data_IF_627042042063
#
_entry.id   IF_627042042063
#
_cell.length_a   1.000
_cell.length_b   1.000
_cell.length_c   1.000
_cell.angle_alpha   90.00
_cell.angle_beta   90.00
_cell.angle_gamma   90.00
#
_symmetry.space_group_name_H-M   'P 1'
#
loop_
_entity.id
_entity.type
_entity.pdbx_description
1 polymer ?
#
# COMPACT_ATOMS: atom_id res chain seq x y z
N UNK A 1 2.03 2.67 25.89
CA UNK A 1 0.83 2.73 26.61
C UNK A 1 -0.31 2.31 25.01
N UNK A 2 -1.37 1.84 25.19
CA UNK A 2 -2.34 1.56 24.28
C UNK A 2 -3.62 2.59 24.09
N UNK A 3 -3.12 4.31 24.90
CA UNK A 3 -4.07 5.14 24.73
C UNK A 3 -3.86 6.21 24.30
N UNK A 4 -2.66 6.13 22.79
CA UNK A 4 -2.53 7.44 22.11
C UNK A 4 -2.18 6.47 20.25
N UNK A 5 -3.18 5.84 20.24
CA UNK A 5 -3.81 5.06 19.38
C UNK A 5 -5.19 6.03 19.01
N UNK A 6 -5.32 6.85 18.12
CA UNK A 6 -6.36 7.32 17.39
C UNK A 6 -6.93 6.17 16.70
N UNK A 7 -8.52 6.33 17.10
CA UNK A 7 -9.30 4.97 16.17
C UNK A 7 -9.57 5.51 15.38
N UNK A 8 -9.21 4.67 14.28
CA UNK A 8 -9.81 5.15 13.33
C UNK A 8 -10.92 4.66 12.41
N UNK A 9 -12.48 5.45 12.09
CA UNK A 9 -13.55 5.30 12.17
C UNK A 9 -13.89 4.93 10.87
N UNK A 10 -13.03 4.80 9.74
CA UNK A 10 -13.32 3.94 8.51
C UNK A 10 -12.78 2.59 8.23
N UNK A 11 -13.30 2.04 7.14
CA UNK A 11 -12.91 1.00 6.72
C UNK A 11 -11.28 1.31 5.79
N UNK A 12 -10.35 0.46 6.33
CA UNK A 12 -8.70 0.23 5.82
C UNK A 12 -8.86 0.05 4.29
N UNK A 13 -9.71 -0.86 3.70
CA UNK A 13 -9.56 -0.87 2.58
C UNK A 13 -11.32 -2.21 1.76
N UNK A 14 -11.14 -2.10 0.18
CA UNK A 14 -12.83 -2.39 -0.28
C UNK A 14 -11.89 -2.53 -1.59
N UNK A 15 -12.98 -3.80 -2.02
CA UNK A 15 -13.11 -4.22 -4.07
C UNK A 15 -12.84 -2.92 -4.81
N UNK A 16 -12.46 -2.89 -5.85
CA UNK A 16 -12.63 -2.15 -7.12
C UNK A 16 -13.20 -2.56 -8.53
N UNK A 17 -14.39 -2.09 -8.88
CA UNK A 17 -14.91 -2.24 -9.61
C UNK A 17 -14.50 -1.87 -11.05
N UNK A 18 -14.57 -2.98 -12.16
CA UNK A 18 -13.71 -3.20 -12.86
C UNK A 18 -14.27 -1.92 -14.37
N UNK A 19 -15.75 -1.34 -13.84
CA UNK A 19 -15.95 -0.14 -14.47
C UNK A 19 -15.94 0.86 -13.43
N UNK A 20 -15.01 1.09 -12.75
CA UNK A 20 -15.01 2.22 -12.13
C UNK A 20 -15.79 2.27 -10.92
N UNK A 21 -16.51 1.13 -10.34
CA UNK A 21 -17.25 1.14 -8.92
C UNK A 21 -16.21 1.24 -7.80
N UNK A 22 -16.08 2.94 -7.52
CA UNK A 22 -14.84 2.90 -6.40
C UNK A 22 -15.18 2.11 -5.33
N UNK A 23 -16.34 2.17 -4.75
CA UNK A 23 -16.69 0.58 -4.08
C UNK A 23 -17.04 -0.42 -4.27
N UNK A 24 -16.43 -1.57 -4.71
CA UNK A 24 -17.16 -2.43 -5.02
C UNK A 24 -16.23 -3.78 -4.49
N UNK A 25 -18.00 -4.35 -3.89
CA UNK A 25 -17.16 -5.84 -2.55
C UNK A 25 -17.14 -6.91 -3.62
N UNK A 26 -17.14 -8.25 -2.76
CA UNK A 26 -17.72 -8.35 -1.49
C UNK A 26 -16.55 -7.94 -0.27
N UNK A 27 -15.35 -8.23 -1.14
CA UNK A 27 -14.26 -8.15 -0.16
C UNK A 27 -14.06 -6.99 0.30
N UNK A 28 -13.62 -6.60 1.99
CA UNK A 28 -12.55 -5.11 1.97
C UNK A 28 -11.89 -5.46 3.48
N UNK A 29 -11.63 -4.99 3.87
CA UNK A 29 -10.46 -5.10 5.25
C UNK A 29 -11.01 -4.09 6.04
N UNK A 30 -12.15 -5.28 6.62
CA UNK A 30 -12.86 -4.30 8.12
C UNK A 30 -13.32 -5.55 9.24
N UNK A 31 -12.89 -5.23 10.22
CA UNK A 31 -13.81 -6.08 11.40
C UNK A 31 -14.97 -6.78 10.47
N UNK A 32 -15.24 -8.07 10.99
CA UNK A 32 -15.87 -9.08 10.68
C UNK A 32 -16.85 -8.85 9.27
N UNK A 33 -15.93 -9.14 7.87
CA UNK A 33 -16.06 -9.10 7.20
C UNK A 33 -15.74 -10.74 6.74
N UNK A 34 -17.12 -11.52 6.35
CA UNK A 34 -16.97 -13.15 6.34
C UNK A 34 -16.42 -13.55 5.14
N UNK A 35 -15.53 -12.48 4.09
CA UNK A 35 -15.60 -13.16 2.86
C UNK A 35 -13.96 -12.98 2.86
N UNK A 36 -13.45 -14.61 2.08
CA UNK A 36 -12.59 -15.05 2.73
C UNK A 36 -11.77 -14.10 0.94
N UNK A 37 -10.31 -14.20 1.43
CA UNK A 37 -9.57 -13.28 -0.02
C UNK A 37 -9.10 -14.92 -0.92
N UNK A 38 -9.30 -15.17 -2.25
CA UNK A 38 -9.25 -15.52 -3.13
C UNK A 38 -7.79 -15.12 -4.23
N UNK A 39 -6.57 -15.59 -4.94
CA UNK A 39 -6.23 -15.38 -5.73
C UNK A 39 -6.64 -14.35 -6.29
N UNK A 40 -6.11 -13.19 -7.44
CA UNK A 40 -6.75 -12.43 -8.63
C UNK A 40 -8.24 -11.55 -7.85
N UNK A 41 -8.34 -11.18 -6.65
CA UNK A 41 -8.79 -10.65 -5.71
C UNK A 41 -8.37 -9.19 -5.70
N UNK A 42 -9.02 -7.92 -6.11
CA UNK A 42 -8.20 -6.68 -5.50
C UNK A 42 -8.76 -6.11 -4.73
N UNK A 43 -8.23 -5.71 -3.90
CA UNK A 43 -8.21 -5.16 -2.80
C UNK A 43 -7.26 -3.24 -2.15
N UNK A 44 -7.84 -2.50 -1.62
CA UNK A 44 -7.45 -1.29 -1.44
C UNK A 44 -6.47 -1.61 -0.14
N UNK A 45 -5.41 -0.94 0.20
CA UNK A 45 -5.05 -0.80 1.55
C UNK A 45 -4.48 0.41 1.95
N UNK A 46 -6.12 1.57 2.68
CA UNK A 46 -5.49 2.92 2.29
C UNK A 46 -6.17 2.92 4.33
N UNK A 47 -4.96 2.68 5.12
CA UNK A 47 -5.26 3.42 6.43
C UNK A 47 -4.89 4.75 6.92
N UNK A 48 -5.27 5.51 7.42
CA UNK A 48 -5.19 6.86 7.37
C UNK A 48 -5.50 7.74 8.80
N UNK A 49 -5.13 8.23 9.23
CA UNK A 49 -5.02 9.54 10.76
C UNK A 49 -5.88 10.79 9.77
N UNK A 50 -6.76 11.08 10.71
CA UNK A 50 -7.53 12.34 10.14
C UNK A 50 -7.77 12.74 11.70
N UNK A 51 -7.30 14.35 12.05
CA UNK A 51 -7.68 15.61 12.94
C UNK A 51 -8.81 16.21 12.93
N UNK A 52 -9.53 16.45 13.29
CA UNK A 52 -10.68 16.95 13.06
C UNK A 52 -10.40 18.74 12.98
N UNK A 53 -10.55 19.38 11.42
CA UNK A 53 -10.05 20.88 11.73
C UNK A 53 -8.46 21.19 11.80
N UNK A 54 -7.97 20.14 11.45
CA UNK A 54 -6.37 20.19 11.81
C UNK A 54 -5.55 19.44 10.67
N UNK A 55 -5.58 18.13 10.41
CA UNK A 55 -4.77 17.13 9.43
C UNK A 55 -5.61 16.02 9.09
N UNK A 56 -5.63 15.61 7.78
CA UNK A 56 -5.69 13.70 7.61
C UNK A 56 -4.51 13.64 6.36
N UNK A 57 -4.15 12.16 6.63
CA UNK A 57 -2.79 11.82 6.32
C UNK A 57 -3.73 10.53 5.80
N UNK A 58 -3.18 10.18 4.68
CA UNK A 58 -3.42 8.49 4.23
C UNK A 58 -2.33 8.37 3.29
N UNK A 59 -2.04 6.55 3.01
CA UNK A 59 -1.16 6.01 2.09
C UNK A 59 -1.80 4.92 1.52
N UNK A 60 -2.12 4.88 0.64
CA UNK A 60 -2.83 3.84 -0.18
C UNK A 60 -2.51 3.52 -1.44
N UNK A 61 -2.30 1.94 -1.48
CA UNK A 61 -2.38 1.58 -2.52
C UNK A 61 -3.59 0.30 -2.99
N UNK A 62 -3.65 0.22 -4.05
CA UNK A 62 -4.34 -0.84 -4.68
C UNK A 62 -3.66 -2.29 -4.70
N UNK A 63 -3.91 -3.61 -4.16
CA UNK A 63 -3.01 -4.58 -4.16
C UNK A 63 -4.08 -6.05 -4.93
N UNK A 64 -2.84 -6.55 -5.33
CA UNK A 64 -3.79 -8.17 -6.16
C UNK A 64 -3.42 -9.24 -4.78
N UNK A 65 -4.52 -10.50 -4.28
CA UNK A 65 -4.46 -11.18 -3.43
C UNK A 65 -3.64 -12.12 -4.63
N UNK A 66 -2.70 -12.46 -4.43
CA UNK A 66 -1.71 -13.54 -5.43
C UNK A 66 -1.51 -15.03 -4.11
N UNK A 67 -1.08 -16.05 -4.58
CA UNK A 67 -0.44 -17.53 -4.27
C UNK A 67 0.74 -17.53 -4.01
N UNK A 68 0.59 -17.67 -3.04
CA UNK A 68 2.24 -18.47 -2.25
C UNK A 68 2.23 -19.42 -2.11
N UNK A 69 1.63 -20.13 -2.39
CA UNK A 69 1.51 -21.91 -2.05
C UNK A 69 1.60 -22.35 -0.92
N UNK A 70 2.04 -23.84 -1.09
CA UNK A 70 1.81 -24.15 0.24
C UNK A 70 3.10 -24.78 1.03
N UNK A 71 3.02 -24.90 2.35
CA UNK A 71 4.33 -25.09 3.48
C UNK A 71 3.91 -26.19 4.27
N UNK A 72 4.76 -26.61 5.44
CA UNK A 72 4.28 -27.20 6.39
C UNK A 72 3.07 -26.60 7.58
N UNK A 73 2.57 -26.10 7.18
CA UNK A 73 1.59 -24.86 8.02
C UNK A 73 0.08 -24.50 7.22
N UNK A 74 0.38 -24.88 5.74
CA UNK A 74 -1.05 -24.24 5.26
C UNK A 74 -0.89 -24.31 4.09
N UNK A 75 -1.51 -23.62 3.21
CA UNK A 75 -1.60 -22.83 2.19
C UNK A 75 -2.10 -21.12 2.54
N UNK A 76 -0.62 -20.26 1.82
CA UNK A 76 -0.96 -19.09 2.25
C UNK A 76 -1.01 -18.07 0.41
N UNK A 77 -1.58 -17.18 1.26
CA UNK A 77 -2.11 -15.56 0.65
C UNK A 77 -0.94 -14.88 0.52
N UNK A 78 -0.28 -14.05 -0.25
CA UNK A 78 -0.13 -12.36 -0.07
C UNK A 78 -0.59 -11.08 -0.87
N UNK A 79 -0.05 -10.24 -0.97
CA UNK A 79 0.09 -8.96 -1.60
C UNK A 79 0.22 -8.67 -2.65
N UNK A 80 0.52 -8.44 -3.66
CA UNK A 80 1.39 -7.68 -5.07
C UNK A 80 0.40 -6.23 -4.89
N UNK A 81 1.45 -5.58 -4.96
CA UNK A 81 1.04 -3.60 -5.29
C UNK A 81 0.61 -3.63 -6.57
N UNK A 82 -0.40 -3.64 -7.17
CA UNK A 82 -0.83 -2.65 -8.43
C UNK A 82 -0.63 -1.23 -8.52
N UNK A 83 -0.77 -0.85 -7.41
CA UNK A 83 -0.48 0.52 -7.59
C UNK A 83 1.15 1.06 -7.93
N UNK A 84 1.13 1.99 -8.81
CA UNK A 84 2.99 2.06 -9.70
C UNK A 84 2.85 3.76 -9.31
N UNK A 85 2.62 4.13 -7.87
CA UNK A 85 3.16 5.88 -7.63
C UNK A 85 4.29 6.30 -6.54
N UNK A 86 4.74 6.57 -6.43
CA UNK A 86 5.83 6.78 -5.56
C UNK A 86 5.36 7.63 -4.37
N UNK A 87 5.77 6.71 -3.44
CA UNK A 87 5.09 7.15 -1.90
C UNK A 87 5.85 8.71 -1.51
N UNK A 88 5.47 9.94 -0.89
CA UNK A 88 6.03 11.02 -0.85
C UNK A 88 6.83 11.00 0.59
N UNK A 89 7.82 10.59 0.81
CA UNK A 89 8.59 10.66 1.89
C UNK A 89 9.01 12.06 2.66
N UNK A 90 8.15 13.00 1.86
CA UNK A 90 8.96 14.24 2.90
C UNK A 90 8.64 14.65 4.08
N UNK A 91 7.19 14.12 4.30
CA UNK A 91 6.75 13.76 5.95
C UNK A 91 6.88 12.78 6.44
N UNK A 92 7.57 11.88 5.88
CA UNK A 92 8.16 10.78 6.45
C UNK A 92 9.36 11.20 8.01
N UNK A 93 8.83 10.18 9.09
CA UNK A 93 10.12 10.06 10.00
C UNK A 93 10.64 9.15 10.10
N UNK A 94 11.79 9.25 9.38
CA UNK A 94 13.03 8.23 8.49
C UNK A 94 13.27 7.55 10.19
N UNK A 95 13.43 7.92 11.82
CA UNK A 95 14.31 7.32 12.23
C UNK A 95 13.18 6.96 13.38
N UNK A 96 12.05 6.72 13.20
CA UNK A 96 10.97 6.29 13.92
C UNK A 96 10.76 5.07 13.39
N UNK A 97 10.60 4.69 11.72
CA UNK A 97 10.53 3.43 10.91
C UNK A 97 11.76 2.08 11.71
N UNK A 98 10.98 1.25 11.72
CA UNK A 98 12.10 -0.10 11.68
C UNK A 98 12.87 -0.71 10.07
N UNK A 99 13.71 -1.10 10.46
CA UNK A 99 14.66 -1.37 9.33
C UNK A 99 13.47 -2.25 8.23
N UNK A 100 12.64 -2.82 8.97
CA UNK A 100 12.05 -3.85 7.25
C UNK A 100 11.08 -3.12 7.12
N UNK A 101 10.57 -2.04 7.83
CA UNK A 101 9.48 -0.78 7.21
C UNK A 101 10.22 0.00 6.13
N UNK A 102 11.61 0.43 6.67
CA UNK A 102 12.75 0.96 5.56
C UNK A 102 12.78 -0.02 4.40
N UNK A 103 13.22 -0.78 4.46
CA UNK A 103 13.35 -2.14 3.31
C UNK A 103 12.55 -2.15 2.58
N UNK A 104 11.00 -2.53 3.14
CA UNK A 104 9.92 -2.58 2.44
C UNK A 104 9.45 -1.25 1.76
N UNK A 105 9.56 -0.13 2.04
CA UNK A 105 9.29 0.94 1.11
C UNK A 105 10.27 1.23 0.29
N UNK A 106 11.76 1.02 0.36
CA UNK A 106 13.01 1.31 -0.53
C UNK A 106 12.47 0.48 -1.88
N UNK A 107 12.55 -1.36 -1.11
CA UNK A 107 12.10 -2.06 -2.18
C UNK A 107 10.62 -1.58 -3.25
N UNK A 108 9.99 -1.24 -2.73
CA UNK A 108 8.46 -0.59 -3.38
C UNK A 108 8.96 0.51 -4.42
N UNK A 109 9.72 1.28 -3.61
CA UNK A 109 10.14 2.47 -4.70
C UNK A 109 11.06 2.00 -6.25
N UNK A 110 11.98 1.01 -5.63
CA UNK A 110 12.80 0.16 -6.56
C UNK A 110 11.65 -0.47 -7.77
N UNK A 111 10.64 -0.89 -7.47
CA UNK A 111 9.80 -2.01 -8.32
C UNK A 111 8.93 -0.70 -9.23
N UNK A 112 8.65 0.20 -8.25
CA UNK A 112 7.79 1.53 -9.35
C UNK A 112 8.94 1.83 -10.32
N UNK A 113 10.12 2.29 -9.86
CA UNK A 113 11.28 2.62 -11.04
C UNK A 113 11.31 1.87 -11.84
N UNK A 114 11.59 0.62 -11.73
CA UNK A 114 11.96 -0.58 -12.82
C UNK A 114 10.46 -0.77 -13.81
N UNK A 115 9.29 -0.68 -13.06
CA UNK A 115 8.53 -0.75 -13.95
C UNK A 115 8.10 0.38 -15.15
N UNK A 116 8.06 1.57 -14.57
CA UNK A 116 7.37 2.94 -14.95
C UNK A 116 8.77 3.72 -15.85
N UNK A 117 10.23 3.00 -15.36
CA UNK A 117 11.02 3.91 -16.35
C UNK A 117 11.24 3.67 -17.82
N UNK A 118 10.96 2.31 -18.20
CA UNK A 118 11.39 2.27 -19.87
C UNK A 118 10.16 2.79 -20.41
N UNK A 119 9.34 3.67 -19.80
CA UNK A 119 8.22 4.13 -20.85
C UNK A 119 7.92 6.06 -20.49
N UNK A 120 8.87 6.11 -19.93
CA UNK A 120 9.27 7.57 -19.50
C UNK A 120 10.48 8.74 -20.68
N UNK A 121 10.27 9.32 -20.72
CA UNK A 121 11.58 10.15 -21.49
C UNK A 121 12.65 10.25 -20.02
N UNK A 122 13.83 10.88 -20.95
CA UNK A 122 15.03 10.71 -20.01
C UNK A 122 14.84 11.75 -18.64
N UNK A 123 14.16 12.62 -18.94
CA UNK A 123 13.76 14.01 -17.89
C UNK A 123 12.72 13.59 -17.18
N UNK A 124 11.69 12.87 -17.24
CA UNK A 124 10.57 12.49 -16.48
C UNK A 124 11.38 11.10 -15.74
N UNK A 125 12.51 10.39 -16.37
CA UNK A 125 13.39 9.62 -15.46
C UNK A 125 14.20 10.00 -14.66
N UNK A 126 14.72 10.89 -14.86
CA UNK A 126 15.72 11.65 -13.47
C UNK A 126 14.87 12.15 -12.89
N UNK A 127 13.48 12.53 -12.84
CA UNK A 127 12.44 13.29 -11.91
C UNK A 127 11.83 11.47 -11.45
N UNK A 128 11.41 10.80 -11.59
CA UNK A 128 11.06 9.67 -10.93
C UNK A 128 11.68 8.79 -10.30
N UNK A 129 13.22 9.03 -10.89
CA UNK A 129 14.40 8.46 -9.77
C UNK A 129 14.31 8.99 -8.51
N UNK A 130 14.72 10.85 -8.82
CA UNK A 130 14.70 11.68 -7.63
C UNK A 130 13.71 10.97 -6.78
N UNK A 131 11.89 10.90 -7.27
CA UNK A 131 10.73 10.15 -6.31
C UNK A 131 11.01 8.85 -5.50
N UNK A 132 11.95 8.09 -6.00
CA UNK A 132 11.89 6.64 -5.63
C UNK A 132 13.19 6.55 -5.38
N UNK A 133 13.83 7.91 -4.53
CA UNK A 133 15.00 7.51 -4.17
C UNK A 133 15.07 6.90 -2.36
N UNK A 134 15.94 5.89 -2.26
CA UNK A 134 16.21 5.33 -0.53
C UNK A 134 15.95 6.31 0.09
N UNK A 135 15.40 5.67 1.52
CA UNK A 135 15.37 6.33 2.56
C UNK A 135 16.30 5.36 3.66
N UNK A 136 16.57 6.23 4.63
CA UNK A 136 17.31 5.79 5.22
C UNK A 136 18.61 5.63 5.54
N UNK A 137 19.43 4.83 6.17
CA UNK A 137 20.90 4.72 5.90
C UNK A 137 21.41 3.25 5.97
#
# INVERSE_FOLDING_TARGET
>A
GPSDFINYRCGTGHGVGFISGVHEGPQSLRPNNPIIFKPGMTITDEPGIYETDEVGIRIENELECIDLGDNQYGHWLGFAPLTLVPIDTTPVLVDELSRDQITWLNNYHAHVYEMLSPRLTEDEKVWLKNKCAPIGR
#
